data_IF_949874630679
#
_entry.id   IF_949874630679
#
_cell.length_a   1.000
_cell.length_b   1.000
_cell.length_c   1.000
_cell.angle_alpha   90.00
_cell.angle_beta   90.00
_cell.angle_gamma   90.00
#
_symmetry.space_group_name_H-M   'P 1'
#
loop_
_entity.id
_entity.type
_entity.pdbx_description
1 polymer ?
#
# COMPACT_ATOMS: atom_id res chain seq x y z
N UNK A 1 33.68 -2.42 1.72
CA UNK A 1 33.13 -1.65 2.21
C UNK A 1 32.19 -1.13 1.02
N UNK A 2 32.63 -0.51 -0.26
CA UNK A 2 31.75 -0.16 -1.60
C UNK A 2 30.49 -0.85 -1.82
N UNK A 3 30.49 -2.47 -1.85
CA UNK A 3 29.17 -3.21 -1.86
C UNK A 3 28.07 -2.55 -1.11
N UNK A 4 28.53 -2.33 0.19
CA UNK A 4 27.62 -2.23 1.17
C UNK A 4 27.05 -0.81 1.20
N UNK A 5 28.03 0.27 0.87
CA UNK A 5 27.40 1.89 0.43
C UNK A 5 26.13 1.69 -0.34
N UNK A 6 26.74 0.81 -1.67
CA UNK A 6 25.71 0.73 -2.79
C UNK A 6 24.70 0.10 -2.89
N UNK A 7 24.01 -0.54 -1.97
CA UNK A 7 23.04 -1.34 -1.97
C UNK A 7 21.69 -0.25 -1.60
N UNK A 8 21.06 -0.18 -2.64
CA UNK A 8 19.85 1.04 -2.44
C UNK A 8 18.47 0.73 -1.84
N UNK A 9 18.46 -0.86 -1.39
CA UNK A 9 17.58 -1.27 -1.51
C UNK A 9 17.68 -0.90 0.68
N UNK A 10 18.91 -1.16 0.69
CA UNK A 10 19.11 -0.92 2.59
C UNK A 10 19.12 0.69 2.65
N UNK A 11 18.71 1.00 4.21
CA UNK A 11 18.95 2.22 4.60
C UNK A 11 20.41 2.67 5.41
N UNK A 12 20.19 3.38 5.88
CA UNK A 12 21.56 3.97 6.05
C UNK A 12 21.91 3.33 7.35
N UNK A 13 20.90 2.91 8.49
CA UNK A 13 21.41 2.62 9.65
C UNK A 13 21.42 0.33 9.32
N UNK A 14 21.04 -0.02 8.46
CA UNK A 14 21.05 -1.42 7.76
C UNK A 14 22.47 -1.54 7.13
N UNK A 15 23.23 -0.62 6.70
CA UNK A 15 24.48 -0.08 5.88
C UNK A 15 25.37 -0.26 6.85
N UNK A 16 25.18 1.09 7.84
CA UNK A 16 26.02 1.36 8.67
C UNK A 16 26.34 0.16 9.91
N UNK A 17 25.15 -0.61 10.21
CA UNK A 17 25.53 -2.32 10.82
C UNK A 17 26.31 -2.90 10.00
N UNK A 18 26.22 -3.30 8.50
CA UNK A 18 27.18 -4.25 8.00
C UNK A 18 28.44 -3.61 8.05
N UNK A 19 28.82 -2.39 8.13
CA UNK A 19 30.31 -1.12 8.30
C UNK A 19 30.80 -1.63 9.78
N UNK A 20 30.15 -1.72 10.51
CA UNK A 20 30.20 -1.83 11.74
C UNK A 20 30.69 -3.34 11.95
N UNK A 21 30.21 -4.27 11.53
CA UNK A 21 30.57 -5.85 10.95
C UNK A 21 31.87 -6.16 10.73
N UNK A 22 31.97 -5.31 9.64
CA UNK A 22 33.26 -5.16 8.84
C UNK A 22 34.98 -5.04 9.85
N UNK A 23 34.43 -3.62 10.22
CA UNK A 23 35.28 -3.20 11.23
C UNK A 23 35.59 -4.42 12.08
N UNK A 24 34.78 -4.53 13.01
CA UNK A 24 34.97 -5.71 14.23
C UNK A 24 35.81 -6.96 13.26
N UNK A 25 35.32 -7.23 11.95
CA UNK A 25 36.22 -8.50 11.39
C UNK A 25 37.78 -8.05 11.25
N UNK A 26 37.78 -6.82 10.60
CA UNK A 26 38.96 -6.52 10.23
C UNK A 26 40.01 -6.21 11.78
N UNK A 27 39.32 -5.78 12.98
CA UNK A 27 40.49 -5.86 14.16
C UNK A 27 40.25 -7.28 14.71
N UNK A 28 39.28 -8.34 14.71
CA UNK A 28 39.56 -9.73 14.78
C UNK A 28 40.56 -10.21 13.95
N UNK A 29 40.78 -10.32 13.02
CA UNK A 29 41.60 -10.16 12.05
C UNK A 29 43.42 -9.83 12.37
N UNK A 30 43.24 -8.39 12.93
CA UNK A 30 44.81 -8.00 13.02
C UNK A 30 45.03 -8.54 14.35
N UNK A 31 44.01 -8.85 15.45
CA UNK A 31 44.67 -9.07 16.64
C UNK A 31 44.95 -10.63 16.36
N UNK A 32 44.72 -11.51 15.80
CA UNK A 32 44.90 -13.24 15.66
C UNK A 32 46.16 -13.27 14.28
N UNK A 33 46.65 -12.03 13.70
CA UNK A 33 47.81 -12.12 12.80
C UNK A 33 48.85 -11.45 14.04
N UNK A 34 48.51 -10.27 14.84
CA UNK A 34 49.26 -10.34 15.88
C UNK A 34 50.13 -11.13 17.11
N UNK A 35 48.76 -12.55 17.43
CA UNK A 35 49.04 -13.02 17.67
C UNK A 35 49.54 -14.62 17.54
N UNK A 36 50.03 -14.70 16.09
CA UNK A 36 50.68 -15.67 15.62
C UNK A 36 51.83 -15.93 15.77
N UNK A 37 52.08 -17.35 16.26
CA UNK A 37 53.77 -17.41 16.45
C UNK A 37 54.82 -17.82 15.87
N UNK A 38 53.81 -18.18 14.79
CA UNK A 38 54.47 -18.44 12.97
C UNK A 38 53.79 -18.23 11.82
N UNK A 39 54.59 -18.48 10.74
CA UNK A 39 54.18 -18.16 9.38
C UNK A 39 52.91 -18.55 9.12
N UNK A 40 52.71 -20.30 9.34
CA UNK A 40 51.77 -20.74 9.07
C UNK A 40 50.30 -20.38 9.81
N UNK A 41 50.61 -19.81 11.27
CA UNK A 41 49.74 -19.12 11.78
C UNK A 41 48.98 -17.75 11.21
N UNK A 42 50.13 -17.14 10.99
CA UNK A 42 49.70 -15.48 10.47
C UNK A 42 49.42 -15.40 8.69
N UNK A 43 49.35 -16.91 8.14
CA UNK A 43 48.73 -17.09 6.86
C UNK A 43 47.58 -17.25 7.22
N UNK A 44 47.32 -18.13 7.73
CA UNK A 44 45.85 -19.00 8.40
C UNK A 44 44.92 -17.57 9.11
N UNK A 45 45.49 -16.75 9.40
CA UNK A 45 44.08 -15.87 10.15
C UNK A 45 44.25 -14.77 9.39
N UNK A 46 45.02 -14.59 8.11
CA UNK A 46 44.77 -13.82 7.23
C UNK A 46 43.86 -14.14 5.99
N UNK A 47 44.37 -15.50 6.14
CA UNK A 47 42.96 -16.05 5.31
C UNK A 47 41.47 -15.71 6.02
N UNK A 48 41.74 -16.82 6.87
CA UNK A 48 40.10 -16.30 7.69
C UNK A 48 39.79 -15.47 7.58
N UNK A 49 40.17 -14.02 7.82
CA UNK A 49 39.96 -12.80 7.97
C UNK A 49 39.51 -11.98 6.80
N UNK A 50 40.47 -12.44 5.42
CA UNK A 50 39.51 -12.23 4.17
C UNK A 50 38.06 -12.74 3.96
N UNK A 51 38.27 -14.02 4.24
CA UNK A 51 36.87 -14.94 3.97
C UNK A 51 35.91 -14.09 5.29
N UNK A 52 36.37 -13.90 6.55
CA UNK A 52 35.02 -13.23 7.25
C UNK A 52 34.45 -12.16 6.70
N UNK A 53 35.77 -11.48 6.52
CA UNK A 53 35.35 -9.86 5.90
C UNK A 53 34.70 -10.31 4.25
N UNK A 54 34.79 -10.73 3.52
CA UNK A 54 34.14 -11.42 1.80
C UNK A 54 32.98 -11.52 2.20
N UNK A 55 32.39 -12.34 3.28
CA UNK A 55 30.77 -12.87 4.25
C UNK A 55 29.89 -11.93 4.39
N UNK A 56 30.51 -10.63 4.48
CA UNK A 56 30.00 -9.73 5.51
C UNK A 56 28.94 -9.01 4.00
N UNK A 57 27.39 -9.19 3.84
CA UNK A 57 26.74 -8.23 3.10
C UNK A 57 25.61 -7.50 3.95
N UNK A 58 24.74 -6.42 3.83
CA UNK A 58 23.68 -5.87 3.98
C UNK A 58 22.45 -6.66 4.07
N UNK A 59 22.18 -6.52 5.28
CA UNK A 59 20.59 -7.45 5.46
C UNK A 59 19.84 -6.10 5.33
N UNK A 60 19.15 -6.21 4.04
CA UNK A 60 18.00 -4.64 3.82
C UNK A 60 16.50 -5.55 3.87
N UNK A 61 16.36 -5.16 4.52
CA UNK A 61 14.56 -5.32 4.87
C UNK A 61 13.76 -3.77 4.86
N UNK A 62 14.60 -3.19 5.08
CA UNK A 62 13.37 -2.23 5.94
C UNK A 62 12.19 -1.78 4.85
N UNK A 63 13.31 -1.09 3.87
CA UNK A 63 12.51 -1.12 2.81
C UNK A 63 11.54 -1.84 1.62
N UNK A 64 12.34 -3.33 1.55
CA UNK A 64 11.29 -4.32 1.00
C UNK A 64 10.35 -4.59 1.80
N UNK A 65 10.09 -4.68 3.24
CA UNK A 65 9.22 -4.88 4.39
C UNK A 65 8.12 -3.45 4.02
N UNK A 66 8.29 -2.38 3.64
CA UNK A 66 7.68 -1.46 3.60
C UNK A 66 6.49 -1.13 2.38
N UNK A 67 7.67 -1.29 1.03
CA UNK A 67 6.84 -1.50 0.00
C UNK A 67 5.83 -2.67 -0.07
N UNK A 68 6.36 -3.99 0.40
CA UNK A 68 5.39 -5.00 0.50
C UNK A 68 4.28 -4.57 1.13
N UNK A 69 4.12 -3.57 2.24
CA UNK A 69 2.58 -3.22 2.94
C UNK A 69 1.79 -2.74 2.16
N UNK A 70 2.81 -1.30 1.65
CA UNK A 70 1.82 -1.06 0.14
C UNK A 70 1.37 -1.87 -0.76
N UNK A 71 2.09 -2.57 -1.17
CA UNK A 71 1.73 -3.39 -2.08
C UNK A 71 0.43 -4.23 -1.93
N UNK A 72 0.21 -4.51 -0.32
CA UNK A 72 -0.82 -5.47 -0.28
C UNK A 72 -2.13 -4.38 -0.02
N UNK A 73 -1.67 -2.92 0.98
CA UNK A 73 -2.65 -2.22 0.85
C UNK A 73 -3.66 -2.22 0.11
N UNK A 74 -2.87 -1.95 -1.31
CA UNK A 74 -3.52 -1.12 -2.71
C UNK A 74 -3.95 -2.60 -3.23
N UNK A 75 -3.58 -3.90 -3.12
CA UNK A 75 -4.18 -4.62 -3.88
C UNK A 75 -5.57 -5.17 -3.38
N UNK A 76 -5.33 -5.15 -1.60
CA UNK A 76 -7.05 -5.03 -1.34
C UNK A 76 -7.99 -4.19 -1.34
N UNK A 77 -7.46 -2.64 -1.29
CA UNK A 77 -8.26 -1.63 -2.07
C UNK A 77 -8.99 -1.72 -3.28
N UNK A 78 -7.90 -2.23 -4.03
CA UNK A 78 -8.28 -2.82 -6.05
C UNK A 78 -9.49 -3.55 -5.56
N UNK A 79 -9.09 -4.71 -4.74
CA UNK A 79 -10.23 -6.19 -4.73
C UNK A 79 -11.91 -5.62 -4.15
N UNK A 80 -11.46 -4.40 -3.36
CA UNK A 80 -12.93 -3.83 -2.83
C UNK A 80 -13.88 -2.84 -3.66
N UNK A 81 -12.97 -2.28 -4.42
CA UNK A 81 -13.17 -1.15 -5.96
C UNK A 81 -13.66 -1.97 -6.88
N UNK A 82 -13.03 -3.33 -7.31
CA UNK A 82 -13.79 -4.09 -8.40
C UNK A 82 -14.70 -4.83 -7.95
N UNK A 83 -15.01 -4.97 -6.90
CA UNK A 83 -16.33 -5.84 -6.29
C UNK A 83 -17.49 -5.16 -5.76
N UNK A 84 -17.36 -3.57 -5.70
CA UNK A 84 -18.46 -2.95 -5.23
C UNK A 84 -19.88 -2.73 -6.58
N UNK A 85 -20.85 -2.72 -6.11
CA UNK A 85 -21.89 -3.08 -6.82
C UNK A 85 -22.71 -1.34 -6.88
N UNK A 86 -21.87 -0.55 -5.87
CA UNK A 86 -22.49 0.51 -5.82
C UNK A 86 -21.94 1.93 -7.02
N UNK A 87 -20.53 0.89 -7.48
CA UNK A 87 -19.99 2.15 -8.40
C UNK A 87 -20.75 1.76 -9.40
N UNK A 88 -20.42 2.25 -10.55
CA UNK A 88 -20.41 2.08 -11.98
C UNK A 88 -19.19 1.84 -12.73
N UNK A 89 -18.94 1.84 -14.13
CA UNK A 89 -17.51 1.22 -14.78
C UNK A 89 -16.72 2.35 -14.75
N UNK A 90 -17.47 3.92 -15.05
CA UNK A 90 -16.63 4.76 -14.93
C UNK A 90 -16.08 5.15 -13.23
N UNK A 91 -16.99 5.39 -12.68
CA UNK A 91 -16.48 5.71 -11.11
C UNK A 91 -15.56 4.41 -10.95
N UNK A 92 -15.34 3.12 -11.02
CA UNK A 92 -14.77 2.32 -10.28
C UNK A 92 -13.18 2.41 -11.39
N UNK A 93 -12.90 3.29 -12.78
CA UNK A 93 -11.98 3.65 -13.30
C UNK A 93 -10.90 4.22 -12.67
N UNK A 94 -11.84 6.00 -12.31
CA UNK A 94 -11.61 6.76 -11.28
C UNK A 94 -10.41 6.23 -10.19
N UNK A 95 -11.19 5.37 -9.55
CA UNK A 95 -10.85 4.56 -8.00
C UNK A 95 -9.46 4.23 -8.25
N UNK A 96 -9.63 3.38 -9.73
CA UNK A 96 -8.26 2.37 -9.86
C UNK A 96 -7.22 3.34 -9.85
N UNK A 97 -7.82 4.75 -10.80
CA UNK A 97 -6.56 5.31 -10.93
C UNK A 97 -5.78 5.97 -9.83
N UNK A 98 -6.75 6.54 -9.21
CA UNK A 98 -5.93 7.44 -7.84
C UNK A 98 -5.11 6.05 -6.76
N UNK A 99 -6.12 5.18 -6.77
CA UNK A 99 -5.16 3.82 -6.01
C UNK A 99 -4.18 4.07 -6.46
N UNK A 100 -3.48 3.75 -7.78
CA UNK A 100 -2.92 3.59 -8.89
C UNK A 100 -1.61 4.59 -8.45
N UNK A 101 -1.94 5.74 -8.46
CA UNK A 101 -1.19 6.97 -7.82
C UNK A 101 -1.15 6.99 -6.24
N UNK A 102 -1.67 6.75 -5.40
CA UNK A 102 -1.10 6.74 -3.82
C UNK A 102 -0.25 5.64 -4.09
N UNK A 103 -0.55 4.34 -4.42
CA UNK A 103 0.54 3.07 -4.33
C UNK A 103 2.29 3.93 -5.11
N UNK A 104 2.01 4.26 -6.20
CA UNK A 104 3.21 5.22 -6.93
C UNK A 104 3.82 6.35 -5.77
N UNK A 105 3.42 7.22 -5.09
CA UNK A 105 4.00 8.35 -4.57
C UNK A 105 4.33 7.40 -3.19
N UNK A 106 3.72 6.55 -2.68
CA UNK A 106 4.05 5.70 -1.12
C UNK A 106 5.44 5.10 -1.87
N UNK A 107 5.44 4.23 -2.67
CA UNK A 107 6.55 3.82 -3.11
C UNK A 107 7.78 4.48 -3.53
N UNK A 108 7.29 5.85 -4.10
CA UNK A 108 8.85 6.59 -3.95
C UNK A 108 8.92 7.38 -3.17
N UNK A 109 8.35 7.54 -2.04
CA UNK A 109 8.82 8.32 -0.47
C UNK A 109 9.46 6.84 0.30
N UNK A 110 8.88 5.79 0.13
CA UNK A 110 9.91 4.67 0.54
C UNK A 110 11.39 4.61 0.58
N UNK A 111 11.36 4.84 -1.48
CA UNK A 111 12.42 4.74 -2.44
C UNK A 111 13.27 6.26 -1.68
N UNK A 112 13.17 7.05 -1.89
CA UNK A 112 13.50 8.43 -1.01
C UNK A 112 14.06 8.66 0.07
N UNK A 113 13.89 7.81 1.20
CA UNK A 113 13.41 7.87 2.22
C UNK A 113 15.41 7.04 2.58
N UNK A 114 15.55 7.25 3.98
CA UNK A 114 17.32 7.34 3.70
C UNK A 114 17.67 6.40 5.32
N UNK A 115 16.94 6.77 6.25
CA UNK A 115 16.66 5.73 7.42
C UNK A 115 15.93 4.84 7.93
N UNK A 116 15.76 4.35 8.70
CA UNK A 116 14.93 3.29 9.17
C UNK A 116 13.52 4.18 9.38
N UNK A 117 13.40 5.08 10.29
CA UNK A 117 12.52 6.46 10.25
C UNK A 117 11.79 6.93 9.50
N UNK A 118 12.91 7.55 8.34
CA UNK A 118 11.98 8.23 7.09
C UNK A 118 11.43 6.85 6.16
N UNK A 119 11.80 5.57 6.27
CA UNK A 119 10.93 4.79 5.85
C UNK A 119 9.78 4.45 6.26
N UNK A 120 9.52 4.16 7.24
CA UNK A 120 8.22 3.72 8.45
C UNK A 120 7.45 5.18 8.64
N UNK A 121 8.06 6.10 8.27
CA UNK A 121 7.18 7.40 7.86
C UNK A 121 6.36 7.82 7.03
N UNK A 122 6.96 7.31 5.87
CA UNK A 122 7.05 6.78 4.20
C UNK A 122 5.51 6.05 3.95
N UNK A 123 5.78 4.80 4.68
CA UNK A 123 4.91 3.72 4.92
C UNK A 123 3.59 4.34 5.20
N UNK A 124 3.88 4.92 6.85
CA UNK A 124 2.47 5.45 7.27
C UNK A 124 1.69 5.90 6.66
N UNK A 125 2.25 7.40 5.56
CA UNK A 125 2.14 7.97 5.59
C UNK A 125 0.88 7.56 3.59
N UNK A 126 1.97 7.04 3.63
CA UNK A 126 0.95 5.80 1.78
C UNK A 126 -0.38 4.87 2.60
N UNK A 127 -0.03 4.27 3.59
CA UNK A 127 -1.07 3.28 3.98
C UNK A 127 -2.76 4.52 4.64
N UNK A 128 -2.29 5.66 5.10
CA UNK A 128 -3.00 6.87 5.67
C UNK A 128 -3.68 7.30 4.43
N UNK A 129 -3.12 7.70 3.46
CA UNK A 129 -3.69 8.24 2.05
C UNK A 129 -4.62 7.16 1.22
N UNK A 130 -4.37 5.74 1.68
CA UNK A 130 -4.80 4.61 1.01
C UNK A 130 -6.49 4.88 1.74
N UNK A 131 -6.13 4.75 3.43
CA UNK A 131 -7.44 4.79 3.90
C UNK A 131 -8.29 6.33 3.68
N UNK A 132 -7.98 6.95 3.59
CA UNK A 132 -8.40 8.62 3.01
C UNK A 132 -9.23 8.61 1.61
N UNK A 133 -8.69 7.50 0.75
CA UNK A 133 -9.53 7.45 -0.78
C UNK A 133 -10.88 8.02 -0.61
N UNK A 134 -11.39 9.04 -1.35
CA UNK A 134 -13.00 9.20 -1.09
C UNK A 134 -13.48 9.10 -2.67
N UNK A 135 -14.61 8.31 -3.26
CA UNK A 135 -15.30 7.70 -3.96
C UNK A 135 -16.20 8.68 -4.24
N UNK A 136 -16.51 9.00 -5.30
CA UNK A 136 -17.74 9.46 -5.96
C UNK A 136 -18.71 8.84 -6.50
N UNK A 137 -19.47 8.57 -5.60
CA UNK A 137 -20.01 7.22 -5.54
C UNK A 137 -22.04 8.05 -6.11
N UNK A 138 -22.39 8.42 -7.02
CA UNK A 138 -23.10 9.72 -7.08
C UNK A 138 -24.10 8.86 -8.24
N UNK A 139 -23.95 8.73 -8.99
CA UNK A 139 -24.40 8.03 -10.42
C UNK A 139 -25.49 7.24 -10.19
N UNK A 140 -25.66 5.66 -9.29
CA UNK A 140 -26.66 4.95 -9.37
C UNK A 140 -27.92 5.71 -8.31
N UNK A 141 -27.16 6.39 -6.94
CA UNK A 141 -27.95 7.17 -6.20
C UNK A 141 -29.18 8.54 -7.00
N UNK A 142 -28.17 9.15 -7.92
CA UNK A 142 -29.03 10.25 -8.61
C UNK A 142 -30.20 9.49 -9.61
N UNK A 143 -29.78 8.62 -10.25
CA UNK A 143 -30.93 7.50 -10.97
C UNK A 143 -31.87 6.99 -10.24
N UNK A 144 -31.74 6.61 -8.97
CA UNK A 144 -32.76 6.19 -7.92
C UNK A 144 -33.47 7.21 -7.72
N UNK A 145 -32.66 8.55 -7.21
CA UNK A 145 -34.14 9.13 -6.91
C UNK A 145 -34.89 9.50 -7.93
N UNK A 146 -34.33 10.08 -8.72
CA UNK A 146 -35.15 10.65 -10.13
C UNK A 146 -36.23 9.75 -10.76
N UNK A 147 -36.14 7.71 -10.21
CA UNK A 147 -36.89 7.42 -10.22
C UNK A 147 -38.37 6.68 -8.94
N UNK A 148 -37.22 7.27 -8.08
CA UNK A 148 -38.69 7.84 -6.68
C UNK A 148 -39.39 8.60 -6.96
N UNK A 149 -38.88 9.84 -7.29
CA UNK A 149 -39.69 11.22 -7.79
C UNK A 149 -40.73 11.26 -9.07
N UNK A 150 -40.44 9.94 -9.31
CA UNK A 150 -41.15 9.95 -10.88
C UNK A 150 -42.57 8.96 -10.12
N UNK A 151 -42.35 7.97 -9.75
CA UNK A 151 -43.05 7.47 -9.09
C UNK A 151 -44.07 8.35 -8.52
N UNK A 152 -43.46 9.17 -7.16
CA UNK A 152 -44.30 10.15 -6.30
C UNK A 152 -45.02 11.46 -7.54
N UNK A 153 -44.52 11.29 -8.79
CA UNK A 153 -45.60 12.31 -9.50
C UNK A 153 -46.96 11.44 -9.84
N UNK A 154 -46.52 10.09 -10.07
CA UNK A 154 -47.36 9.21 -10.37
C UNK A 154 -48.73 9.09 -9.48
N UNK A 155 -48.45 8.78 -8.48
CA UNK A 155 -48.80 8.56 -7.57
C UNK A 155 -50.13 9.84 -6.90
N UNK A 156 -49.48 10.85 -7.57
CA UNK A 156 -50.07 12.20 -6.44
C UNK A 156 -51.02 12.54 -7.91
N UNK A 157 -50.41 12.24 -8.97
CA UNK A 157 -51.52 12.23 -10.33
C UNK A 157 -52.87 11.44 -10.39
N UNK A 158 -53.10 10.02 -9.79
CA UNK A 158 -53.91 9.52 -9.66
C UNK A 158 -54.79 9.33 -8.46
N UNK A 159 -54.41 9.65 -7.71
CA UNK A 159 -54.74 10.44 -6.60
C UNK A 159 -55.96 11.44 -6.80
N UNK A 160 -55.46 12.49 -7.56
CA UNK A 160 -56.21 13.60 -8.46
C UNK A 160 -57.61 13.49 -9.14
N UNK A 161 -57.11 12.06 -9.69
CA UNK A 161 -58.19 12.36 -10.99
C UNK A 161 -59.33 11.87 -10.58
N UNK A 162 -60.02 12.99 -11.05
CA UNK A 162 -61.51 13.39 -11.25
C UNK A 162 -62.62 11.76 -11.94
N UNK A 163 -61.95 11.36 -12.65
CA UNK A 163 -62.74 10.02 -13.52
C UNK A 163 -62.40 8.49 -12.52
N UNK A 164 -61.62 8.45 -12.07
CA UNK A 164 -61.58 7.29 -11.02
C UNK A 164 -61.88 7.03 -9.49
N UNK A 165 -62.21 6.05 -9.52
CA UNK A 165 -62.99 5.57 -8.23
C UNK A 165 -62.39 5.42 -7.38
N UNK A 166 -62.97 5.49 -6.14
CA UNK A 166 -62.01 5.60 -4.96
C UNK A 166 -61.27 4.06 -4.92
N UNK A 167 -62.08 3.06 -5.27
CA UNK A 167 -61.62 1.49 -5.35
C UNK A 167 -60.37 1.53 -6.21
N UNK A 168 -60.49 2.30 -7.49
CA UNK A 168 -59.57 2.22 -8.29
C UNK A 168 -58.25 2.95 -8.22
N UNK A 169 -58.45 3.58 -7.27
CA UNK A 169 -57.41 4.75 -6.49
C UNK A 169 -56.32 3.83 -5.50
N UNK A 170 -56.97 3.49 -5.03
CA UNK A 170 -56.44 2.30 -3.63
C UNK A 170 -56.04 1.20 -4.32
N UNK A 171 -56.47 0.53 -5.12
CA UNK A 171 -56.00 -0.58 -6.12
C UNK A 171 -54.29 -0.13 -7.01
N UNK A 172 -54.55 0.97 -7.26
CA UNK A 172 -53.20 1.37 -7.87
C UNK A 172 -52.02 1.78 -7.13
N UNK A 173 -52.67 2.52 -5.98
CA UNK A 173 -51.35 2.80 -4.56
C UNK A 173 -51.10 1.53 -4.26
N UNK A 174 -51.38 0.31 -3.78
CA UNK A 174 -51.30 -0.75 -3.23
C UNK A 174 -50.64 -1.58 -4.29
N UNK A 175 -51.13 -1.57 -5.91
CA UNK A 175 -49.94 -1.91 -6.80
C UNK A 175 -48.64 -1.43 -6.81
N UNK A 176 -48.33 -0.64 -6.52
CA UNK A 176 -47.40 0.44 -6.36
C UNK A 176 -46.57 -0.01 -5.42
N UNK A 177 -46.85 -0.18 -4.54
CA UNK A 177 -46.48 -0.41 -2.79
C UNK A 177 -45.56 -1.86 -2.88
N UNK A 178 -46.25 -3.09 -3.75
CA UNK A 178 -45.93 -4.31 -3.86
C UNK A 178 -45.17 -4.48 -5.07
N UNK A 179 -43.82 -3.12 -5.52
CA UNK A 179 -42.80 -3.65 -6.53
C UNK A 179 -41.51 -3.25 -5.62
#
# INVERSE_FOLDING_TARGET
KNNISADTNATQDEKQQAIKQVDQSVQTALESINNGVDNGDVDDALTQGKAAIDAIQVDATVKPKANQAIEAKAEDTKESIDHSDQLTAEEKTEALAMIKQIKDQAKQGITDATTTAEVEKAKAQGLEAFDNIQIDSTEKQKAIEELETALDQIEAGVNVDADATTEEKEAFTNALEDI
#
